data_IF_555098553029
#
_entry.id   IF_555098553029
#
_cell.length_a   1.000
_cell.length_b   1.000
_cell.length_c   1.000
_cell.angle_alpha   90.00
_cell.angle_beta   90.00
_cell.angle_gamma   90.00
#
_symmetry.space_group_name_H-M   'P 1'
#
loop_
_entity.id
_entity.type
_entity.pdbx_description
1 polymer ?
#
# COMPACT_ATOMS: atom_id res chain seq x y z
N UNK A 1 -17.81 -10.04 -43.90
CA UNK A 1 -17.50 -11.07 -42.52
C UNK A 1 -16.19 -10.31 -41.82
N UNK A 2 -16.04 -9.23 -41.21
CA UNK A 2 -14.68 -9.19 -40.76
C UNK A 2 -13.88 -9.57 -39.56
N UNK A 3 -13.13 -10.90 -39.69
CA UNK A 3 -12.78 -11.67 -38.34
C UNK A 3 -12.80 -10.47 -37.13
N UNK A 4 -13.22 -10.27 -36.38
CA UNK A 4 -12.93 -9.73 -35.03
C UNK A 4 -11.64 -10.32 -34.68
N UNK A 5 -10.62 -9.81 -34.49
CA UNK A 5 -9.11 -9.74 -34.53
C UNK A 5 -9.34 -10.60 -32.54
N UNK A 6 -8.94 -11.58 -32.90
CA UNK A 6 -8.93 -12.62 -31.44
C UNK A 6 -7.96 -11.62 -30.62
N UNK A 7 -8.75 -11.15 -29.46
CA UNK A 7 -7.82 -10.48 -28.73
C UNK A 7 -7.24 -11.00 -27.35
N UNK A 8 -6.01 -12.06 -27.35
CA UNK A 8 -5.57 -12.77 -26.72
C UNK A 8 -5.03 -11.74 -25.34
N UNK A 9 -6.09 -12.17 -24.39
CA UNK A 9 -5.95 -11.73 -22.85
C UNK A 9 -4.39 -11.86 -22.73
N UNK A 10 -4.23 -10.83 -21.98
CA UNK A 10 -2.89 -11.10 -21.50
C UNK A 10 -2.93 -11.49 -19.86
N UNK A 11 -2.13 -12.24 -19.22
CA UNK A 11 -1.64 -13.23 -18.55
C UNK A 11 -0.46 -12.59 -17.71
N UNK A 12 -0.33 -11.91 -16.66
CA UNK A 12 0.97 -11.58 -15.57
C UNK A 12 0.83 -12.36 -14.28
N UNK A 13 2.20 -12.93 -14.12
CA UNK A 13 2.09 -13.24 -12.44
C UNK A 13 2.35 -11.93 -11.62
N UNK A 14 1.77 -12.28 -10.41
CA UNK A 14 1.89 -11.09 -9.00
C UNK A 14 1.91 -11.56 -7.63
N UNK A 15 3.40 -11.43 -6.97
CA UNK A 15 3.75 -12.36 -5.90
C UNK A 15 4.49 -11.34 -5.42
N UNK A 16 4.31 -11.94 -3.93
CA UNK A 16 5.75 -11.40 -2.80
C UNK A 16 6.37 -12.91 -2.68
N UNK A 17 5.94 -13.47 -3.06
CA UNK A 17 6.90 -14.55 -2.78
C UNK A 17 7.24 -15.94 -3.57
N UNK A 18 8.08 -16.29 -4.61
CA UNK A 18 8.39 -17.02 -6.22
C UNK A 18 8.14 -18.07 -5.96
N UNK A 19 7.57 -18.32 -5.03
CA UNK A 19 6.55 -20.26 -4.97
C UNK A 19 4.76 -20.05 -5.09
N UNK A 20 4.24 -18.05 -4.72
CA UNK A 20 2.73 -18.12 -4.57
C UNK A 20 2.33 -16.96 -5.49
N UNK A 21 3.11 -16.96 -6.79
CA UNK A 21 2.37 -16.29 -7.94
C UNK A 21 0.62 -16.57 -7.77
N UNK A 22 0.11 -15.15 -7.79
CA UNK A 22 -1.53 -14.95 -8.04
C UNK A 22 -1.54 -14.90 -10.19
N UNK A 23 -1.72 -15.34 -10.83
CA UNK A 23 -2.11 -15.05 -12.36
C UNK A 23 -3.43 -14.23 -12.48
N UNK A 24 -3.16 -13.11 -12.83
CA UNK A 24 -3.83 -12.05 -13.34
C UNK A 24 -4.56 -11.73 -14.92
N UNK A 25 -5.42 -12.35 -14.99
CA UNK A 25 -5.71 -11.53 -16.60
C UNK A 25 -6.23 -10.56 -16.91
N UNK A 26 -5.33 -8.97 -17.23
CA UNK A 26 -5.63 -8.32 -18.02
C UNK A 26 -6.73 -8.42 -19.18
N UNK A 27 -7.77 -7.32 -18.64
CA UNK A 27 -8.69 -6.89 -19.85
C UNK A 27 -7.91 -6.25 -20.90
N UNK A 28 -8.91 -5.87 -22.00
CA UNK A 28 -8.51 -5.11 -22.75
C UNK A 28 -8.09 -3.74 -22.88
N UNK A 29 -8.98 -3.01 -21.74
CA UNK A 29 -8.77 -1.31 -21.71
C UNK A 29 -7.72 -1.17 -20.69
N UNK A 30 -6.90 -1.91 -19.84
CA UNK A 30 -5.66 -2.54 -18.89
C UNK A 30 -5.11 -1.90 -20.12
N UNK A 31 -5.09 -3.69 -20.42
CA UNK A 31 -3.75 -3.37 -21.45
C UNK A 31 -3.71 -2.37 -22.46
N UNK A 32 -4.56 -1.95 -23.27
CA UNK A 32 -4.43 -0.37 -23.98
C UNK A 32 -3.63 0.64 -23.20
N UNK A 33 -3.82 0.92 -21.93
CA UNK A 33 -3.47 2.36 -21.17
C UNK A 33 -2.27 1.71 -20.20
N UNK A 34 -1.69 0.38 -20.16
CA UNK A 34 -0.11 0.03 -19.73
C UNK A 34 0.39 -0.22 -20.63
N UNK A 35 0.42 -1.10 -21.70
CA UNK A 35 0.78 -1.05 -23.09
C UNK A 35 1.78 0.65 -23.80
N UNK A 36 1.00 1.27 -23.73
CA UNK A 36 0.66 3.06 -23.92
C UNK A 36 1.78 3.16 -23.38
N UNK A 37 1.99 3.07 -21.80
CA UNK A 37 2.74 3.09 -20.84
C UNK A 37 4.57 2.78 -20.92
N UNK A 38 4.04 1.14 -21.89
CA UNK A 38 5.28 0.40 -22.04
C UNK A 38 5.59 -0.58 -20.68
N UNK A 39 4.49 -0.73 -19.56
CA UNK A 39 4.54 -1.08 -18.50
C UNK A 39 4.31 -2.30 -18.01
N UNK A 40 3.60 -3.16 -18.85
CA UNK A 40 3.55 -4.43 -18.75
C UNK A 40 3.20 -5.05 -20.02
N UNK A 41 4.22 -6.08 -20.02
CA UNK A 41 4.18 -7.08 -21.53
C UNK A 41 3.85 -8.32 -20.85
N UNK A 42 2.82 -9.28 -22.00
CA UNK A 42 2.63 -10.60 -21.80
C UNK A 42 3.23 -11.38 -21.34
N UNK A 43 3.24 -12.47 -20.33
CA UNK A 43 4.30 -13.29 -19.69
C UNK A 43 4.85 -12.65 -18.86
N UNK A 44 4.71 -11.82 -18.24
CA UNK A 44 6.12 -11.00 -17.27
C UNK A 44 5.34 -11.34 -15.66
N UNK A 45 6.39 -11.55 -14.80
CA UNK A 45 6.18 -11.81 -13.53
C UNK A 45 6.53 -10.73 -12.76
N UNK A 46 5.73 -10.07 -12.25
CA UNK A 46 5.91 -9.09 -11.24
C UNK A 46 6.28 -9.02 -9.64
N UNK A 47 7.59 -9.86 -8.98
CA UNK A 47 7.81 -10.13 -8.13
C UNK A 47 8.07 -8.90 -6.72
N UNK A 48 7.83 -8.92 -5.64
CA UNK A 48 7.71 -8.00 -4.35
C UNK A 48 6.49 -7.03 -4.68
N UNK A 49 5.67 -7.51 -5.33
CA UNK A 49 4.53 -6.63 -5.41
C UNK A 49 2.69 -7.56 -4.70
N UNK A 50 2.24 -6.52 -3.88
CA UNK A 50 1.38 -7.49 -3.19
C UNK A 50 -0.29 -7.45 -4.18
N UNK A 51 -0.77 -8.58 -4.04
CA UNK A 51 -1.81 -8.67 -5.11
C UNK A 51 -3.00 -7.71 -4.84
N UNK A 52 -3.21 -7.36 -3.83
CA UNK A 52 -4.27 -6.29 -3.09
C UNK A 52 -4.18 -4.57 -3.86
N UNK A 53 -2.74 -4.37 -3.25
CA UNK A 53 -3.02 -3.13 -4.21
C UNK A 53 -2.95 -3.16 -5.79
N UNK A 54 -2.10 -3.85 -6.35
CA UNK A 54 -2.20 -4.20 -7.76
C UNK A 54 -3.63 -4.33 -7.89
N UNK A 55 -4.75 -5.45 -7.76
CA UNK A 55 -6.00 -5.51 -7.81
C UNK A 55 -6.33 -3.90 -8.20
N UNK A 56 -6.21 -2.88 -7.00
CA UNK A 56 -6.99 -1.62 -6.87
C UNK A 56 -6.48 -0.57 -8.52
N UNK A 57 -4.80 -0.87 -8.15
CA UNK A 57 -4.89 -0.30 -9.56
C UNK A 57 -5.11 -0.43 -11.11
N UNK A 58 -5.44 -1.69 -10.74
CA UNK A 58 -5.83 -2.34 -12.14
C UNK A 58 -7.23 -2.00 -12.29
N UNK A 59 -8.36 -1.93 -11.41
CA UNK A 59 -9.79 -1.33 -11.77
C UNK A 59 -9.89 -0.35 -11.94
N UNK A 60 -9.36 0.73 -11.27
CA UNK A 60 -8.70 2.35 -11.18
C UNK A 60 -8.52 2.40 -12.85
N UNK A 61 -7.31 1.56 -13.53
CA UNK A 61 -6.96 1.83 -15.13
C UNK A 61 -8.13 1.15 -15.96
N UNK A 62 -9.06 -0.19 -15.45
CA UNK A 62 -10.39 -0.11 -15.79
C UNK A 62 -11.61 0.49 -16.29
N UNK A 63 -11.42 1.71 -15.66
CA UNK A 63 -12.82 2.94 -15.34
C UNK A 63 -13.28 3.19 -14.07
N UNK A 64 -12.80 2.55 -12.88
CA UNK A 64 -13.00 2.78 -11.48
C UNK A 64 -12.43 3.99 -11.04
N UNK A 65 -12.59 5.19 -11.93
CA UNK A 65 -11.86 6.84 -11.14
C UNK A 65 -12.87 7.33 -9.78
N UNK A 66 -13.81 6.72 -9.57
CA UNK A 66 -13.74 7.23 -8.06
C UNK A 66 -12.77 5.79 -6.61
N UNK A 67 -12.10 5.24 -7.37
CA UNK A 67 -11.56 4.71 -6.47
C UNK A 67 -12.47 3.42 -5.43
N UNK A 68 -13.70 3.05 -5.74
CA UNK A 68 -14.55 2.72 -5.12
C UNK A 68 -14.36 1.45 -4.59
N UNK A 69 -13.06 0.17 -4.56
CA UNK A 69 -12.49 -0.30 -3.91
C UNK A 69 -11.60 -0.76 -3.34
N UNK A 70 -10.57 0.84 -3.66
CA UNK A 70 -10.30 0.99 -2.46
C UNK A 70 -10.83 1.78 -1.10
N UNK A 71 -12.22 2.53 -1.41
CA UNK A 71 -12.86 2.78 -0.58
C UNK A 71 -13.16 2.11 0.70
N UNK A 72 -14.46 1.13 -0.44
CA UNK A 72 -14.73 -0.09 0.44
C UNK A 72 -13.68 -0.84 1.55
N UNK A 73 -12.65 -0.09 1.27
CA UNK A 73 -11.44 -0.83 2.55
C UNK A 73 -11.26 -0.19 3.72
N UNK A 74 -11.76 0.94 3.94
CA UNK A 74 -11.62 2.35 4.94
C UNK A 74 -11.81 1.48 6.48
N UNK A 75 -12.15 0.38 6.53
CA UNK A 75 -12.61 0.12 7.70
C UNK A 75 -11.65 -1.10 8.23
N UNK A 76 -10.34 -1.46 7.19
CA UNK A 76 -10.06 -2.52 7.01
C UNK A 76 -8.57 -2.21 7.96
N UNK A 77 -8.09 -2.37 9.31
CA UNK A 77 -6.84 -2.14 10.20
C UNK A 77 -5.35 -1.95 9.21
N UNK A 78 -5.70 -2.74 8.11
CA UNK A 78 -4.18 -2.08 7.03
C UNK A 78 -4.75 -1.29 6.03
N UNK A 79 -5.44 -0.35 5.89
CA UNK A 79 -5.93 0.12 5.02
C UNK A 79 -4.99 1.37 5.00
N UNK A 80 -4.41 2.09 6.11
CA UNK A 80 -2.88 2.75 5.79
C UNK A 80 -1.90 2.15 5.03
N UNK A 81 -1.62 0.81 4.91
CA UNK A 81 -1.13 -0.02 4.25
C UNK A 81 -1.30 -0.45 3.09
N UNK A 82 -2.09 -0.35 2.78
CA UNK A 82 -2.67 -0.42 1.37
C UNK A 82 -2.79 0.47 0.68
N UNK A 83 -3.05 1.93 1.48
CA UNK A 83 -3.14 3.28 0.64
C UNK A 83 -1.15 3.12 0.35
N UNK A 84 -0.45 3.05 1.28
CA UNK A 84 0.98 3.35 0.67
C UNK A 84 1.26 2.65 0.04
N UNK A 85 1.22 0.69 -0.29
CA UNK A 85 0.98 -0.20 -1.44
C UNK A 85 1.10 0.40 -2.68
N UNK A 86 -0.15 0.76 -2.54
CA UNK A 86 -1.17 1.48 -3.83
C UNK A 86 -0.34 2.26 -4.29
N UNK A 87 -0.10 3.40 -3.56
CA UNK A 87 0.58 4.50 -4.12
C UNK A 87 1.68 4.34 -4.56
N UNK A 88 2.57 3.75 -4.01
CA UNK A 88 4.06 2.94 -4.60
C UNK A 88 3.92 2.60 -5.63
N UNK A 89 2.90 2.04 -5.91
CA UNK A 89 2.90 0.97 -7.17
C UNK A 89 2.13 2.17 -8.52
N UNK A 90 1.03 3.05 -7.88
CA UNK A 90 0.75 4.24 -8.51
C UNK A 90 2.30 4.68 -9.25
N UNK A 91 3.36 5.45 -7.95
CA UNK A 91 4.16 5.84 -8.42
C UNK A 91 5.08 5.07 -9.15
N UNK A 92 5.40 3.95 -9.44
CA UNK A 92 6.20 3.08 -10.34
C UNK A 92 6.28 2.72 -11.51
N UNK A 93 4.44 2.60 -11.71
CA UNK A 93 3.63 2.63 -12.97
C UNK A 93 3.57 4.19 -13.78
N UNK A 94 4.54 5.10 -13.09
CA UNK A 94 3.97 6.56 -13.66
C UNK A 94 2.65 6.76 -13.51
N UNK A 95 1.50 6.73 -12.55
CA UNK A 95 0.20 7.22 -12.47
C UNK A 95 0.37 8.53 -11.51
N UNK A 96 0.71 9.43 -11.89
CA UNK A 96 -0.13 10.62 -11.26
C UNK A 96 -0.85 10.93 -10.54
N UNK A 97 -2.48 10.85 -11.59
CA UNK A 97 -3.40 11.29 -11.70
C UNK A 97 -4.23 9.99 -10.36
N UNK A 98 -3.63 8.79 -10.68
CA UNK A 98 -3.87 7.91 -9.47
C UNK A 98 -3.51 8.14 -8.10
N UNK A 99 -2.15 8.55 -8.00
CA UNK A 99 -1.44 8.96 -6.94
C UNK A 99 -2.22 10.35 -6.19
N UNK A 100 -2.88 11.03 -6.79
CA UNK A 100 -3.96 11.93 -6.70
C UNK A 100 -4.76 12.14 -6.01
N UNK A 101 -5.69 10.82 -6.50
CA UNK A 101 -6.90 10.57 -6.35
C UNK A 101 -7.06 9.54 -5.14
N UNK A 102 -6.15 8.70 -4.79
CA UNK A 102 -5.91 8.44 -3.79
C UNK A 102 -5.36 9.07 -2.26
N UNK A 103 -5.02 10.16 -2.70
CA UNK A 103 -4.69 11.17 -1.65
C UNK A 103 -6.29 11.90 -1.45
N UNK A 104 -6.50 12.09 -2.53
CA UNK A 104 -8.00 12.73 -2.15
C UNK A 104 -8.96 11.86 -1.40
N UNK A 105 -9.27 10.92 -1.65
CA UNK A 105 -10.19 9.84 -0.96
C UNK A 105 -9.85 9.74 0.47
N UNK A 106 -8.39 9.77 0.97
CA UNK A 106 -8.16 9.53 1.98
C UNK A 106 -7.97 10.82 3.06
N UNK A 107 -7.70 12.03 2.07
CA UNK A 107 -8.14 13.51 2.84
C UNK A 107 -9.87 13.34 2.85
N UNK A 108 -10.80 13.04 2.48
CA UNK A 108 -12.34 12.81 2.21
C UNK A 108 -12.49 11.88 3.24
N UNK A 109 -12.01 10.83 3.87
CA UNK A 109 -11.98 10.11 5.20
C UNK A 109 -11.37 10.62 6.62
N UNK A 110 -10.02 11.44 5.83
CA UNK A 110 -9.63 12.02 7.04
C UNK A 110 -10.48 12.94 7.99
N UNK A 111 -11.02 14.44 6.96
CA UNK A 111 -12.15 14.92 7.18
C UNK A 111 -13.42 14.22 8.10
N UNK A 112 -13.94 13.43 7.24
CA UNK A 112 -14.99 12.54 8.40
C UNK A 112 -14.09 11.89 9.59
N UNK A 113 -13.09 12.14 10.01
CA UNK A 113 -13.52 11.59 11.06
C UNK A 113 -13.06 12.50 12.25
N UNK A 114 -12.31 13.69 11.37
CA UNK A 114 -11.56 14.54 12.64
C UNK A 114 -13.54 15.51 12.56
N UNK A 115 -14.36 15.05 11.70
CA UNK A 115 -15.55 15.82 12.14
C UNK A 115 -16.81 14.81 12.89
N UNK A 116 -15.72 13.91 13.38
CA UNK A 116 -17.04 12.28 14.12
C UNK A 116 -17.87 11.79 13.52
N UNK A 117 -18.22 11.68 12.01
CA UNK A 117 -19.17 11.28 11.55
C UNK A 117 -18.85 9.86 11.25
N UNK A 118 -16.87 9.62 10.73
CA UNK A 118 -16.80 8.25 10.57
C UNK A 118 -16.03 7.53 12.42
N UNK A 119 -16.52 6.60 12.79
CA UNK A 119 -15.88 6.28 13.96
C UNK A 119 -14.65 5.24 12.79
N UNK A 120 -13.90 5.72 12.50
CA UNK A 120 -12.52 4.78 12.39
C UNK A 120 -11.73 4.51 13.57
N UNK A 121 -12.33 3.00 13.66
CA UNK A 121 -12.47 2.26 14.91
C UNK A 121 -11.17 2.07 14.94
N UNK A 122 -9.91 2.40 14.87
CA UNK A 122 -7.97 1.78 15.48
C UNK A 122 -8.41 1.85 17.09
N UNK A 123 -8.38 0.20 17.52
CA UNK A 123 -8.41 -0.12 18.71
C UNK A 123 -6.82 0.18 19.17
N UNK A 124 -6.05 0.42 18.07
CA UNK A 124 -4.49 1.47 18.45
C UNK A 124 -4.08 2.38 17.33
N UNK A 125 -3.70 3.37 17.41
CA UNK A 125 -3.56 4.52 16.74
C UNK A 125 -2.55 4.03 15.99
N UNK A 126 -1.45 3.66 16.44
CA UNK A 126 -0.03 3.41 15.91
C UNK A 126 0.26 1.66 16.21
N UNK A 127 -0.41 1.23 14.83
CA UNK A 127 -0.40 -0.21 15.06
C UNK A 127 0.92 -1.09 14.09
N UNK A 128 1.14 -2.70 14.00
CA UNK A 128 1.56 -2.97 12.91
C UNK A 128 1.69 -2.71 11.24
N UNK A 129 0.72 -2.09 10.91
CA UNK A 129 0.35 -1.54 9.77
C UNK A 129 1.08 -0.43 9.17
N UNK A 130 0.86 0.29 10.06
CA UNK A 130 1.26 2.13 9.84
C UNK A 130 2.67 1.69 10.39
N UNK A 131 3.34 0.87 10.63
CA UNK A 131 4.94 1.09 10.66
C UNK A 131 5.21 0.55 9.17
N UNK A 132 4.70 -0.51 8.89
CA UNK A 132 4.75 -1.25 7.69
C UNK A 132 4.83 -0.36 6.46
N UNK A 133 3.11 0.55 6.65
CA UNK A 133 3.29 1.64 5.53
C UNK A 133 4.92 2.61 5.45
N UNK A 134 5.41 3.34 6.70
CA UNK A 134 6.12 3.99 6.24
C UNK A 134 7.68 3.05 5.85
N UNK A 135 7.60 1.83 6.44
CA UNK A 135 9.24 1.07 6.00
C UNK A 135 8.95 0.89 4.68
N UNK A 136 8.11 0.63 4.11
CA UNK A 136 7.95 0.33 2.16
C UNK A 136 7.81 1.39 1.99
N UNK A 137 7.20 2.76 2.25
CA UNK A 137 7.82 3.86 1.37
C UNK A 137 8.77 4.38 1.29
N UNK A 138 9.66 4.05 2.53
CA UNK A 138 11.21 4.64 2.70
C UNK A 138 11.80 3.45 2.04
N UNK A 139 11.62 2.22 1.42
CA UNK A 139 12.39 1.72 0.91
C UNK A 139 12.17 1.31 0.08
N UNK A 140 11.20 1.97 -0.80
CA UNK A 140 10.80 2.04 -2.48
C UNK A 140 11.50 3.72 -2.36
N UNK A 141 11.30 4.32 -1.97
CA UNK A 141 11.41 5.91 -2.32
C UNK A 141 12.72 6.76 -1.33
N UNK A 142 13.19 6.61 -0.30
CA UNK A 142 13.54 7.39 0.21
C UNK A 142 12.69 8.45 1.34
N UNK A 143 13.05 8.98 2.01
CA UNK A 143 11.88 9.96 2.89
C UNK A 143 11.39 10.79 2.24
N UNK A 144 10.72 11.85 3.04
CA UNK A 144 9.98 13.04 2.54
C UNK A 144 8.93 12.57 1.05
N UNK A 145 8.73 11.50 1.01
CA UNK A 145 6.99 11.68 -0.22
C UNK A 145 6.32 11.96 0.21
N UNK A 146 5.49 12.76 -0.95
CA UNK A 146 4.24 13.05 -0.70
C UNK A 146 3.22 12.27 0.17
N UNK A 147 3.83 10.95 -0.10
CA UNK A 147 2.43 10.26 0.64
C UNK A 147 3.11 9.54 1.89
N UNK A 148 4.30 9.88 2.72
CA UNK A 148 4.60 9.84 3.93
C UNK A 148 4.36 11.12 4.47
N UNK A 149 4.60 12.39 3.68
CA UNK A 149 4.10 13.77 4.38
C UNK A 149 2.65 13.26 4.87
N UNK A 150 2.18 13.14 3.76
CA UNK A 150 0.21 12.58 3.76
C UNK A 150 -0.06 11.83 5.18
N UNK A 151 0.80 10.88 5.25
CA UNK A 151 0.71 10.24 6.47
C UNK A 151 1.16 10.40 7.93
N UNK A 152 2.00 10.90 8.01
CA UNK A 152 2.77 11.77 8.92
C UNK A 152 1.65 12.78 9.61
N UNK A 153 1.27 13.46 8.93
CA UNK A 153 -0.39 14.44 9.40
C UNK A 153 -1.76 13.86 9.01
N UNK A 154 -1.60 12.53 8.75
CA UNK A 154 -2.73 12.10 8.87
C UNK A 154 -2.86 11.22 10.05
N UNK A 155 -1.67 10.61 10.47
CA UNK A 155 -1.52 9.99 12.12
C UNK A 155 -1.33 11.07 13.10
N UNK A 156 -0.82 12.14 12.72
CA UNK A 156 -0.23 13.25 14.07
C UNK A 156 -1.90 13.82 13.91
N UNK A 157 -3.04 14.05 13.30
CA UNK A 157 -3.83 14.98 13.68
C UNK A 157 -5.00 13.84 13.72
N UNK A 158 -5.59 13.01 13.88
CA UNK A 158 -5.94 11.93 13.76
C UNK A 158 -5.64 11.55 14.94
N UNK A 159 -4.82 11.33 15.94
CA UNK A 159 -4.49 10.73 17.14
C UNK A 159 -5.32 11.57 18.10
N UNK A 160 -6.11 10.99 19.30
CA UNK A 160 -6.89 11.33 20.22
C UNK A 160 -6.32 12.16 21.45
N UNK A 161 -5.52 11.52 21.86
CA UNK A 161 -4.37 11.68 22.70
C UNK A 161 -3.27 12.00 22.16
N UNK A 162 -2.46 13.09 22.53
CA UNK A 162 -0.60 12.94 22.18
C UNK A 162 0.17 12.20 23.18
N UNK A 163 -0.51 12.26 24.29
CA UNK A 163 0.36 11.49 25.07
C UNK A 163 0.42 9.70 25.05
N UNK A 164 -1.03 9.71 24.56
CA UNK A 164 -1.09 8.25 24.07
C UNK A 164 0.09 7.32 22.89
N UNK A 165 -0.22 8.46 21.77
CA UNK A 165 0.46 8.18 20.58
C UNK A 165 1.94 8.34 20.97
N UNK A 166 2.36 8.74 21.94
CA UNK A 166 3.79 9.10 22.12
C UNK A 166 4.19 7.88 22.52
N UNK A 167 3.64 7.34 23.51
CA UNK A 167 3.43 5.99 24.23
C UNK A 167 3.68 4.91 22.95
N UNK A 168 2.59 4.49 22.11
CA UNK A 168 2.54 3.71 21.28
C UNK A 168 3.56 4.18 20.28
N UNK A 169 3.97 5.14 19.64
CA UNK A 169 5.15 5.05 18.74
C UNK A 169 6.52 4.98 19.63
N UNK A 170 6.56 4.43 20.97
CA UNK A 170 7.43 4.58 21.70
C UNK A 170 7.79 2.98 21.50
N UNK A 171 6.83 2.49 21.77
CA UNK A 171 6.59 0.77 22.09
C UNK A 171 6.62 -0.24 20.63
N UNK A 172 6.77 0.82 19.89
CA UNK A 172 6.85 0.14 17.78
C UNK A 172 8.72 0.27 17.61
N UNK A 173 8.84 -0.17 17.14
CA UNK A 173 10.36 0.16 16.16
C UNK A 173 9.91 1.16 14.77
N UNK A 174 9.44 2.37 15.07
CA UNK A 174 9.41 3.52 14.30
C UNK A 174 10.88 3.92 14.15
N UNK A 175 11.67 4.25 12.85
CA UNK A 175 12.75 5.56 12.50
C UNK A 175 12.55 6.55 13.67
N UNK A 176 13.34 6.97 14.69
CA UNK A 176 13.45 8.27 15.36
C UNK A 176 12.72 9.48 14.45
N UNK A 177 12.84 9.88 13.31
CA UNK A 177 12.78 10.85 12.81
C UNK A 177 11.28 10.94 12.57
N UNK A 178 10.17 9.61 11.93
CA UNK A 178 8.91 9.54 11.42
C UNK A 178 8.45 9.50 12.82
N UNK A 179 8.96 9.15 14.14
CA UNK A 179 8.38 9.18 15.50
C UNK A 179 8.36 11.09 15.65
N UNK A 180 9.54 11.36 15.62
CA UNK A 180 9.61 13.29 15.80
C UNK A 180 8.66 13.85 15.04
N UNK A 181 8.33 13.58 13.50
CA UNK A 181 7.60 13.85 12.75
C UNK A 181 6.21 13.87 12.47
N UNK A 182 5.94 12.57 13.31
CA UNK A 182 4.28 12.73 13.81
C UNK A 182 3.87 13.41 15.03
N UNK A 183 4.95 12.98 16.24
CA UNK A 183 4.92 13.61 17.23
C UNK A 183 4.68 15.03 17.13
N UNK A 184 5.70 15.96 16.50
CA UNK A 184 5.24 17.54 16.04
C UNK A 184 4.40 17.72 15.36
N UNK A 185 3.35 17.32 14.56
CA UNK A 185 2.21 17.51 13.94
C UNK A 185 0.91 17.10 15.08
N UNK A 186 1.62 15.76 15.54
CA UNK A 186 0.09 15.67 17.03
C UNK A 186 0.09 17.35 17.62
N UNK A 187 1.49 17.78 18.39
CA UNK A 187 1.55 19.10 19.11
C UNK A 187 1.46 20.23 18.77
N UNK A 188 1.22 20.55 17.42
CA UNK A 188 1.36 21.40 16.57
C UNK A 188 -0.08 22.06 15.90
N UNK A 189 -0.04 23.40 16.46
CA UNK A 189 -1.26 24.23 16.52
C UNK A 189 -1.56 24.86 15.57
N UNK A 190 -0.51 24.75 14.47
CA UNK A 190 -1.28 25.06 13.19
C UNK A 190 -2.17 25.06 12.18
N UNK A 191 -2.95 25.53 11.43
CA UNK A 191 -3.86 24.73 10.36
C UNK A 191 -3.57 23.87 10.24
N UNK A 192 -4.69 23.04 9.72
CA UNK A 192 -4.66 21.65 9.25
C UNK A 192 -4.50 21.55 8.05
N UNK A 193 -3.36 20.86 7.61
CA UNK A 193 -2.72 20.82 6.19
C UNK A 193 -3.15 20.26 5.33
N UNK A 194 -3.83 18.68 5.77
CA UNK A 194 -4.98 18.26 5.06
C UNK A 194 -6.02 18.55 4.63
N UNK A 195 -6.88 20.12 5.25
CA UNK A 195 -7.69 20.31 5.02
C UNK A 195 -7.64 21.82 4.14
N UNK A 196 -6.44 22.54 4.81
CA UNK A 196 -5.95 23.74 4.20
C UNK A 196 -5.27 23.90 3.02
N UNK A 197 -3.91 22.98 2.82
CA UNK A 197 -2.77 22.79 2.02
C UNK A 197 -2.94 21.40 1.54
N UNK A 198 -3.95 21.15 0.69
CA UNK A 198 -3.99 19.88 0.33
C UNK A 198 -3.02 19.48 -0.62
N UNK A 199 -2.17 20.70 -1.48
CA UNK A 199 -1.32 20.41 -2.68
C UNK A 199 0.01 20.07 -1.86
N UNK A 200 -0.08 20.33 -0.46
CA UNK A 200 1.25 19.70 -0.18
C UNK A 200 1.28 18.62 -0.63
N UNK A 201 0.66 17.20 -0.24
CA UNK A 201 0.11 16.12 -0.57
C UNK A 201 0.37 15.53 -2.05
N UNK A 202 -0.22 16.51 -2.77
CA UNK A 202 -0.44 15.74 -4.48
C UNK A 202 0.93 15.74 -5.24
N UNK A 203 1.40 14.87 -6.49
CA UNK A 203 2.34 15.02 -6.88
C UNK A 203 1.64 15.96 -8.39
N UNK A 204 3.04 16.19 -8.92
CA UNK A 204 2.48 17.14 -10.32
C UNK A 204 1.99 16.33 -11.63
N UNK A 205 1.33 16.46 -12.08
CA UNK A 205 0.72 15.03 -13.19
C UNK A 205 1.76 15.71 -14.58
N UNK A 206 1.68 16.74 -14.57
CA UNK A 206 3.09 17.44 -16.04
C UNK A 206 3.75 16.84 -15.79
N UNK A 207 4.68 17.55 -14.45
CA UNK A 207 6.24 16.91 -13.96
C UNK A 207 6.02 16.38 -12.69
N UNK A 208 5.54 14.64 -13.10
CA UNK A 208 5.98 13.90 -12.11
C UNK A 208 7.36 13.71 -11.59
N UNK A 209 7.75 13.73 -9.93
CA UNK A 209 8.68 12.75 -9.79
C UNK A 209 9.45 11.46 -10.31
N UNK A 210 10.83 11.55 -10.48
CA UNK A 210 10.95 9.89 -11.22
C UNK A 210 11.02 9.16 -9.83
N UNK A 211 10.05 8.32 -10.21
CA UNK A 211 10.34 6.74 -9.34
C UNK A 211 11.57 5.87 -9.75
N UNK A 212 11.72 4.65 -9.06
CA UNK A 212 12.26 3.46 -9.82
C UNK A 212 11.47 2.62 -10.58
N UNK A 213 11.07 2.14 -11.72
CA UNK A 213 10.16 1.61 -12.50
C UNK A 213 9.92 0.57 -11.79
N UNK A 214 8.87 -0.22 -12.43
CA UNK A 214 8.76 -1.87 -11.51
C UNK A 214 9.63 -2.81 -12.21
N UNK A 215 9.80 -3.50 -11.27
CA UNK A 215 11.10 -4.82 -11.00
C UNK A 215 9.93 -5.62 -12.16
N UNK A 216 10.59 -6.21 -13.68
CA UNK A 216 9.57 -6.69 -14.44
C UNK A 216 10.24 -7.99 -14.83
N UNK A 217 10.41 -9.43 -14.41
CA UNK A 217 10.80 -10.10 -14.51
C UNK A 217 10.00 -11.01 -16.14
N UNK A 218 11.08 -11.77 -16.94
CA UNK A 218 10.28 -12.43 -17.87
C UNK A 218 10.11 -13.87 -17.61
N UNK A 219 9.01 -14.91 -17.34
CA UNK A 219 9.06 -15.97 -17.72
C UNK A 219 9.69 -16.29 -18.90
N UNK A 220 10.74 -17.42 -18.74
CA UNK A 220 11.47 -18.09 -19.67
C UNK A 220 10.42 -18.68 -19.91
N UNK A 221 9.73 -18.33 -21.17
CA UNK A 221 8.90 -19.55 -22.54
C UNK A 221 10.14 -20.35 -22.38
N UNK A 222 9.80 -21.90 -21.99
CA UNK A 222 10.34 -22.73 -22.28
C UNK A 222 10.05 -23.48 -23.55
N UNK A 223 11.27 -23.42 -24.67
CA UNK A 223 11.34 -23.52 -25.72
C UNK A 223 11.26 -24.98 -25.66
N UNK A 224 10.35 -25.55 -25.23
CA UNK A 224 10.16 -27.08 -25.15
C UNK A 224 8.93 -27.71 -25.79
N UNK A 225 8.86 -27.20 -27.00
CA UNK A 225 8.18 -27.65 -27.83
C UNK A 225 8.56 -27.64 -29.17
N UNK A 226 9.43 -28.08 -30.09
CA UNK A 226 9.87 -28.04 -30.86
C UNK A 226 10.84 -29.53 -31.68
N UNK A 227 10.65 -30.54 -30.69
CA UNK A 227 11.48 -32.09 -30.78
C UNK A 227 10.07 -32.67 -30.95
N UNK A 228 9.53 -32.80 -32.16
CA UNK A 228 8.54 -33.76 -33.05
C UNK A 228 8.53 -33.00 -34.60
N UNK A 229 9.55 -33.03 -35.38
CA UNK A 229 9.57 -34.00 -37.16
C UNK A 229 10.80 -33.70 -37.50
N UNK A 230 11.97 -34.57 -37.25
CA UNK A 230 12.83 -34.71 -38.10
C UNK A 230 13.19 -36.20 -38.09
N UNK A 231 12.13 -36.91 -38.68
CA UNK A 231 12.65 -38.53 -39.28
C UNK A 231 14.06 -38.78 -39.45
N UNK A 232 14.65 -39.50 -38.67
CA UNK A 232 15.60 -40.68 -38.82
C UNK A 232 16.21 -40.78 -39.96
N UNK A 233 17.39 -40.11 -40.43
CA UNK A 233 18.31 -41.78 -41.04
C UNK A 233 19.68 -41.33 -40.74
N UNK A 234 19.98 -42.14 -40.55
CA UNK A 234 22.03 -42.22 -40.45
C UNK A 234 22.63 -41.97 -38.89
N UNK A 235 22.88 -42.67 -38.48
CA UNK A 235 24.37 -43.02 -37.88
C UNK A 235 25.43 -43.80 -38.38
N UNK A 236 26.36 -43.50 -38.22
CA UNK A 236 26.92 -43.05 -37.36
C UNK A 236 28.68 -42.64 -37.48
N UNK A 237 29.32 -41.91 -36.36
CA UNK A 237 30.89 -41.89 -35.87
C UNK A 237 31.16 -41.02 -34.62
N UNK A 238 31.11 -42.02 -34.12
CA UNK A 238 31.88 -41.60 -32.63
C UNK A 238 33.67 -40.47 -32.79
N UNK A 239 33.40 -39.36 -32.34
CA UNK A 239 34.43 -39.98 -30.93
C UNK A 239 34.38 -39.20 -29.76
N UNK A 240 34.56 -40.47 -28.82
CA UNK A 240 35.45 -40.36 -27.45
C UNK A 240 34.64 -39.06 -26.28
N UNK A 241 34.66 -39.37 -25.41
CA UNK A 241 34.70 -38.22 -23.95
C UNK A 241 36.17 -38.28 -23.35
N UNK A 242 36.77 -36.52 -23.94
CA UNK A 242 38.02 -36.59 -23.19
C UNK A 242 37.52 -36.00 -21.77
N UNK A 243 38.08 -36.67 -20.38
CA UNK A 243 38.38 -36.76 -19.19
C UNK A 243 38.25 -35.31 -18.55
N UNK A 244 37.46 -34.97 -17.34
CA UNK A 244 37.72 -34.28 -16.54
C UNK A 244 39.25 -33.79 -16.18
N UNK A 245 39.51 -32.31 -15.87
CA UNK A 245 39.90 -31.63 -15.07
C UNK A 245 39.32 -30.60 -14.22
N UNK A 246 39.44 -31.27 -12.74
CA UNK A 246 38.86 -30.35 -11.54
C UNK A 246 39.40 -29.13 -11.00
N UNK A 247 40.25 -28.52 -10.10
CA UNK A 247 40.59 -27.52 -9.30
C UNK A 247 40.51 -26.16 -10.05
N UNK A 248 40.01 -25.55 -9.10
CA UNK A 248 39.78 -25.09 -7.59
C UNK A 248 39.03 -23.78 -6.72
N UNK A 249 38.84 -24.33 -5.98
CA UNK A 249 38.30 -23.43 -4.76
C UNK A 249 39.10 -22.44 -4.20
N UNK A 250 39.54 -22.41 -3.65
CA UNK A 250 39.99 -20.93 -3.01
C UNK A 250 38.78 -20.33 -1.66
N UNK A 251 39.67 -21.00 -0.45
CA UNK A 251 39.22 -20.55 0.73
C UNK A 251 39.50 -19.23 1.09
N UNK A 252 39.29 -17.92 1.01
CA UNK A 252 40.03 -16.85 1.81
C UNK A 252 38.85 -15.85 2.07
N UNK A 253 38.85 -14.68 3.44
CA UNK A 253 39.01 -15.06 4.62
C UNK A 253 38.22 -14.01 5.62
N UNK A 254 37.83 -14.17 6.53
CA UNK A 254 37.02 -13.84 7.66
C UNK A 254 38.21 -13.28 8.22
N UNK A 255 37.38 -11.36 7.93
CA UNK A 255 38.71 -10.53 8.78
C UNK A 255 37.33 -10.55 10.47
N UNK A 256 37.99 -10.67 11.30
CA UNK A 256 37.85 -10.02 12.71
C UNK A 256 38.76 -9.19 13.11
N UNK A 257 38.57 -7.67 13.22
CA UNK A 257 39.22 -7.32 14.34
C UNK A 257 38.20 -6.43 14.84
N UNK A 258 38.18 -5.86 15.87
CA UNK A 258 38.41 -5.20 17.59
C UNK A 258 37.56 -4.25 17.32
N UNK A 259 36.76 -4.09 18.51
CA UNK A 259 37.16 -3.69 19.59
C UNK A 259 37.71 -2.48 20.24
N UNK A 260 37.22 -1.53 21.01
CA UNK A 260 37.38 -1.03 22.08
C UNK A 260 36.76 0.13 22.26
N UNK A 261 35.57 0.12 22.77
CA UNK A 261 35.54 1.01 24.25
C UNK A 261 36.19 2.64 24.34
N UNK A 262 35.30 3.18 24.65
CA UNK A 262 35.39 4.29 25.82
C UNK A 262 33.85 4.98 26.71
N UNK A 263 34.36 4.83 27.76
CA UNK A 263 33.79 5.59 29.13
C UNK A 263 32.45 6.23 28.92
N UNK A 264 31.58 5.70 29.99
CA UNK A 264 31.40 5.91 31.32
C UNK A 264 30.97 7.17 31.28
N UNK A 265 29.79 7.86 31.69
CA UNK A 265 30.09 8.88 32.80
C UNK A 265 28.49 9.16 33.01
N UNK A 266 28.17 8.41 34.42
CA UNK A 266 27.27 8.70 35.23
C UNK A 266 27.19 10.33 35.83
N UNK A 267 26.43 10.81 36.14
CA UNK A 267 25.81 12.15 37.15
C UNK A 267 24.94 11.70 37.64
N UNK A 268 24.68 11.23 38.88
CA UNK A 268 23.96 11.19 40.45
C UNK A 268 23.71 12.44 40.54
N UNK A 269 22.73 13.27 41.00
CA UNK A 269 22.54 14.28 41.94
C UNK A 269 21.08 14.67 42.28
N UNK A 270 19.79 13.79 42.50
CA UNK A 270 19.37 14.70 44.18
C UNK A 270 18.41 15.90 44.05
N UNK A 271 17.53 16.36 44.51
CA UNK A 271 16.82 15.68 45.54
C UNK A 271 15.60 17.09 45.71
N UNK A 272 14.77 16.86 46.31
CA UNK A 272 13.30 17.45 47.29
C UNK A 272 12.10 17.31 46.86
N UNK A 273 11.31 16.58 47.38
CA UNK A 273 10.72 16.73 48.79
C UNK A 273 10.06 18.03 48.81
N UNK A 274 8.88 18.01 48.31
CA UNK A 274 7.83 18.85 49.07
C UNK A 274 6.47 18.24 49.18
N UNK A 275 5.57 18.59 50.34
CA UNK A 275 4.95 17.85 51.21
C UNK A 275 3.60 17.99 50.80
N UNK A 276 2.40 17.08 50.87
CA UNK A 276 0.75 17.07 51.51
C UNK A 276 0.04 17.88 50.77
N UNK A 277 -1.54 17.36 50.52
CA UNK A 277 -2.43 18.07 50.88
C UNK A 277 -4.13 17.59 49.89
N UNK A 278 -4.68 16.91 50.76
CA UNK A 278 -6.23 16.79 51.01
C UNK A 278 -6.75 16.62 49.84
N UNK A 279 -7.52 15.08 49.68
CA UNK A 279 -8.98 15.30 49.11
C UNK A 279 -10.02 16.14 49.59
N UNK A 280 -11.22 16.08 48.99
CA UNK A 280 -12.19 15.82 49.42
C UNK A 280 -13.49 15.08 48.61
N UNK A 281 -13.81 14.20 49.13
CA UNK A 281 -14.88 13.12 48.80
C UNK A 281 -16.69 13.96 48.42
N UNK A 282 -17.29 13.12 47.36
CA UNK A 282 -18.67 13.02 47.54
C UNK A 282 -18.92 13.82 46.42
N UNK A 283 -19.66 13.33 45.23
CA UNK A 283 -21.26 13.38 44.88
C UNK A 283 -21.27 12.30 44.15
N UNK A 284 -22.31 11.30 44.58
CA UNK A 284 -22.93 10.59 43.97
C UNK A 284 -24.02 11.07 42.71
N UNK A 285 -24.39 10.97 41.14
CA UNK A 285 -25.39 11.00 40.05
C UNK A 285 -25.77 10.26 39.56
N UNK A 286 -26.65 9.19 40.15
CA UNK A 286 -27.33 8.22 38.68
C UNK A 286 -27.66 9.19 37.88
N UNK A 287 -27.41 8.53 36.65
CA UNK A 287 -28.61 9.17 35.97
C UNK A 287 -29.14 7.77 34.69
N UNK A 288 -29.80 7.16 35.60
CA UNK A 288 -30.75 6.26 34.17
C UNK A 288 -31.00 6.91 33.07
N UNK A 289 -30.25 6.46 31.68
CA UNK A 289 -30.49 6.70 30.93
C UNK A 289 -30.90 5.28 29.71
N UNK A 290 -32.14 5.04 29.67
CA UNK A 290 -33.45 4.26 28.94
C UNK A 290 -32.87 4.46 27.65
N UNK A 291 -32.36 3.44 26.90
CA UNK A 291 -31.73 3.62 25.24
C UNK A 291 -32.74 2.44 24.84
N UNK A 292 -33.71 3.33 24.34
CA UNK A 292 -34.63 3.22 23.56
C UNK A 292 -34.41 2.43 22.21
N UNK A 293 -34.44 1.18 21.55
CA UNK A 293 -33.87 0.50 20.83
C UNK A 293 -35.11 0.25 19.94
N UNK A 294 -34.80 1.12 19.04
CA UNK A 294 -35.58 1.35 17.36
C UNK A 294 -34.98 0.72 16.39
N UNK A 295 -35.65 -0.60 16.34
CA UNK A 295 -35.70 -1.32 14.94
C UNK A 295 -36.24 -0.21 14.13
N UNK A 296 -35.33 -0.11 12.97
CA UNK A 296 -35.63 0.18 11.56
C UNK A 296 -35.59 -0.51 10.91
N UNK A 297 -36.78 -1.29 10.01
CA UNK A 297 -36.44 -2.11 9.16
C UNK A 297 -36.21 -1.36 7.92
N UNK A 298 -35.31 -1.49 7.14
CA UNK A 298 -35.68 -0.71 5.47
C UNK A 298 -36.23 -1.85 4.62
N UNK A 299 -37.25 -1.64 3.95
CA UNK A 299 -38.28 -2.64 2.40
C UNK A 299 -38.02 -2.13 1.91
N UNK A 300 -36.76 -2.92 0.61
CA UNK A 300 -36.51 -2.06 -1.04
C UNK A 300 -38.32 -2.30 -1.25
N UNK A 301 -38.76 -1.06 -1.62
CA UNK A 301 -39.21 -0.57 -2.87
C UNK A 301 -38.59 -0.75 -4.05
N UNK A 302 -39.11 -2.16 -4.74
CA UNK A 302 -38.83 -2.30 -6.00
C UNK A 302 -39.61 -1.26 -7.11
N UNK A 303 -39.27 -0.73 -7.52
CA UNK A 303 -39.94 -0.05 -9.22
C UNK A 303 -39.35 -0.80 -10.10
N UNK A 304 -40.87 -1.22 -10.52
CA UNK A 304 -41.19 -2.12 -11.90
C UNK A 304 -41.10 -1.34 -12.64
N UNK A 305 -40.15 -1.24 -13.84
CA UNK A 305 -40.16 -0.18 -15.29
C UNK A 305 -40.98 -1.10 -16.07
N UNK A 306 -42.39 -0.07 -16.20
CA UNK A 306 -42.93 -0.82 -17.46
C UNK A 306 -42.43 -0.73 -19.07
N UNK A 307 -42.59 -1.31 -19.46
CA UNK A 307 -42.39 -1.58 -21.57
C UNK A 307 -43.20 -1.03 -21.77
N UNK A 308 -44.07 -0.22 -22.28
CA UNK A 308 -44.94 0.21 -23.29
C UNK A 308 -44.19 0.45 -24.59
N UNK A 309 -45.04 -0.69 -25.09
CA UNK A 309 -44.66 -0.97 -26.79
C UNK A 309 -45.48 0.03 -27.80
N UNK A 310 -45.38 0.54 -28.75
CA UNK A 310 -45.68 0.67 -29.74
C UNK A 310 -46.72 0.15 -30.18
N UNK A 311 -47.87 0.95 -30.73
CA UNK A 311 -48.93 0.08 -32.26
C UNK A 311 -48.60 0.94 -33.02
N UNK A 312 -48.34 0.03 -34.31
CA UNK A 312 -48.08 0.25 -35.96
C UNK A 312 -49.45 1.07 -36.24
N UNK A 313 -49.84 1.23 -37.51
CA UNK A 313 -50.49 1.74 -38.41
C UNK A 313 -51.66 2.39 -38.34
N UNK A 314 -51.80 3.29 -39.17
CA UNK A 314 -51.73 3.13 -40.89
C UNK A 314 -51.14 4.37 -41.70
#
# INVERSE_FOLDING_TARGET
>A
MSARPIWSSVTIAVGTCPNHLTHIRLNHYIRERCLKRGALAPGVVLPNVEVHPFCIVLTYLSGDESLSVFESQATDPSFLLIFAQTWALAARLRLPTLQNELISVMSSLYTMIVEGICSYQRSAWVDTHLLRAFQHLRSQFGPETHAEKFLVCFSGRTAPLVRELEKQLSSKDFDLDIREKILKEARSFERDPIIHRPYLFRVSALNPPRYPPLDVQRLSQDEGENTDARRFDGAPDNPRPRCAKPILSTPYTRSRRYEQLHHERRSQTQSGIYDSGASPSTADFASTTTVSRRRVSFRLQHQDTMCDSDPTSE
#
